data_IF_274259454615
#
_entry.id   IF_274259454615
#
_cell.length_a   1.000
_cell.length_b   1.000
_cell.length_c   1.000
_cell.angle_alpha   90.00
_cell.angle_beta   90.00
_cell.angle_gamma   90.00
#
_symmetry.space_group_name_H-M   'P 1'
#
loop_
_entity.id
_entity.type
_entity.pdbx_description
1 polymer ?
#
# COMPACT_ATOMS: atom_id res chain seq x y z
N UNK A 1 70.08 4.81 32.85
CA UNK A 1 69.48 5.79 32.32
C UNK A 1 68.02 5.93 31.52
N UNK A 2 67.15 5.99 31.86
CA UNK A 2 65.86 5.80 31.70
C UNK A 2 65.68 6.88 30.31
N UNK A 3 65.20 6.12 29.31
CA UNK A 3 64.14 6.71 27.98
C UNK A 3 63.32 5.90 27.38
N UNK A 4 61.96 5.65 28.31
CA UNK A 4 60.79 6.41 27.81
C UNK A 4 60.29 6.08 26.41
N UNK A 5 59.75 5.33 25.93
CA UNK A 5 58.13 5.15 24.91
C UNK A 5 57.93 6.22 24.56
N UNK A 6 57.46 6.17 23.04
CA UNK A 6 56.40 6.74 22.88
C UNK A 6 55.73 5.50 21.90
N UNK A 7 54.25 5.02 22.73
CA UNK A 7 53.24 4.64 21.71
C UNK A 7 52.69 5.57 21.43
N UNK A 8 52.72 5.66 19.96
CA UNK A 8 51.78 6.26 18.90
C UNK A 8 52.04 6.27 17.76
N UNK A 9 51.23 5.49 16.87
CA UNK A 9 50.20 5.68 15.46
C UNK A 9 49.73 4.49 15.44
N UNK A 10 48.77 2.88 15.74
CA UNK A 10 47.60 2.84 15.55
C UNK A 10 46.85 3.44 14.81
N UNK A 11 47.01 4.29 13.77
CA UNK A 11 45.66 5.00 14.23
C UNK A 11 45.08 5.08 12.49
N UNK A 12 43.73 5.07 12.30
CA UNK A 12 42.80 5.20 11.53
C UNK A 12 42.78 5.50 10.04
N UNK A 13 42.62 4.29 9.06
CA UNK A 13 41.61 4.57 7.97
C UNK A 13 40.82 3.75 7.58
N UNK A 14 39.82 3.27 8.58
CA UNK A 14 38.92 2.44 8.68
C UNK A 14 36.96 3.44 8.97
N UNK A 15 36.94 4.26 7.90
CA UNK A 15 35.50 4.66 7.89
C UNK A 15 35.56 5.70 6.26
N UNK A 16 35.32 5.14 5.10
CA UNK A 16 35.16 5.87 4.04
C UNK A 16 33.44 4.90 3.13
N UNK A 17 33.36 3.80 3.76
CA UNK A 17 32.30 2.79 3.44
C UNK A 17 31.06 3.24 3.71
N UNK A 18 30.46 4.46 4.40
CA UNK A 18 28.83 4.61 4.62
C UNK A 18 28.71 5.47 3.69
N UNK A 19 27.34 5.38 3.41
CA UNK A 19 26.66 6.38 2.13
C UNK A 19 26.77 6.57 0.78
N UNK A 20 26.80 4.98 -0.02
CA UNK A 20 26.63 5.76 -1.41
C UNK A 20 25.79 4.72 -2.36
N UNK A 21 24.75 4.54 -1.91
CA UNK A 21 23.81 3.78 -2.47
C UNK A 21 23.34 4.38 -3.66
N UNK A 22 22.95 3.74 -5.11
CA UNK A 22 21.91 4.74 -6.11
C UNK A 22 21.49 5.53 -5.49
N UNK A 23 21.59 7.10 -5.91
CA UNK A 23 20.70 7.95 -5.85
C UNK A 23 19.03 7.33 -6.13
N UNK A 24 17.90 8.11 -5.66
CA UNK A 24 16.61 7.16 -5.96
C UNK A 24 16.10 7.51 -6.98
N UNK A 25 15.37 7.25 -8.40
CA UNK A 25 15.24 7.66 -9.38
C UNK A 25 14.61 8.59 -9.72
N UNK A 26 14.61 9.87 -10.49
CA UNK A 26 14.06 11.27 -10.08
C UNK A 26 12.96 10.84 -10.26
N UNK A 27 11.52 10.76 -9.11
CA UNK A 27 10.19 10.72 -9.17
C UNK A 27 9.97 11.81 -8.87
N UNK A 28 8.09 12.22 -9.73
CA UNK A 28 7.66 13.33 -9.57
C UNK A 28 6.53 13.08 -9.18
N UNK A 29 6.11 13.07 -8.21
CA UNK A 29 4.86 12.83 -7.35
C UNK A 29 3.69 14.12 -7.58
N UNK A 30 3.21 14.48 -8.78
CA UNK A 30 2.01 14.99 -9.30
C UNK A 30 1.01 15.57 -8.06
N UNK A 31 0.36 14.27 -8.05
CA UNK A 31 -0.83 14.12 -7.36
C UNK A 31 -0.61 14.75 -5.58
N UNK A 32 -1.30 14.84 -4.90
CA UNK A 32 -1.15 15.23 -3.74
C UNK A 32 -2.36 13.72 -2.97
N UNK A 33 -1.90 13.43 -1.91
CA UNK A 33 -2.51 11.93 -1.38
C UNK A 33 -4.08 12.23 -1.41
N UNK A 34 -4.86 13.23 -1.22
CA UNK A 34 -6.29 13.38 -1.67
C UNK A 34 -6.25 12.68 -2.95
N UNK A 35 -5.53 13.49 -3.91
CA UNK A 35 -5.79 12.98 -5.18
C UNK A 35 -5.33 11.59 -5.35
N UNK A 36 -4.84 11.06 -4.96
CA UNK A 36 -4.11 9.93 -5.35
C UNK A 36 -5.48 9.16 -4.74
N UNK A 37 -5.54 9.53 -3.77
CA UNK A 37 -7.00 8.51 -2.46
C UNK A 37 -8.18 8.53 -3.78
N UNK A 38 -8.35 9.98 -4.08
CA UNK A 38 -10.08 9.61 -5.38
C UNK A 38 -9.69 9.24 -6.45
N UNK A 39 -8.50 9.53 -7.21
CA UNK A 39 -8.22 9.62 -8.31
C UNK A 39 -8.12 7.92 -8.81
N UNK A 40 -7.25 7.24 -7.94
CA UNK A 40 -6.59 5.94 -8.06
C UNK A 40 -7.28 4.89 -6.81
N UNK A 41 -6.88 4.94 -5.70
CA UNK A 41 -7.23 4.03 -4.74
C UNK A 41 -8.83 3.77 -4.55
N UNK A 42 -9.43 4.77 -4.04
CA UNK A 42 -10.64 4.77 -3.88
C UNK A 42 -11.44 4.01 -5.05
N UNK A 43 -11.41 4.54 -6.26
CA UNK A 43 -12.02 3.86 -7.65
C UNK A 43 -11.61 2.32 -7.86
N UNK A 44 -10.48 1.90 -7.24
CA UNK A 44 -10.20 0.50 -7.62
C UNK A 44 -10.28 -0.35 -6.42
N UNK A 45 -10.87 0.38 -5.11
CA UNK A 45 -11.29 -0.21 -4.03
C UNK A 45 -12.66 -0.78 -4.64
N UNK A 46 -13.15 0.49 -5.14
CA UNK A 46 -14.81 -0.12 -5.08
C UNK A 46 -14.87 -0.98 -6.44
N UNK A 47 -14.16 -0.94 -7.38
CA UNK A 47 -13.82 -2.43 -8.35
C UNK A 47 -13.66 -3.25 -7.51
N UNK A 48 -13.07 -3.64 -6.81
CA UNK A 48 -12.64 -5.18 -5.89
C UNK A 48 -14.12 -5.07 -4.84
N UNK A 49 -14.74 -4.71 -4.26
CA UNK A 49 -15.57 -4.59 -3.73
C UNK A 49 -17.15 -5.00 -4.40
N UNK A 50 -16.97 -4.08 -5.58
CA UNK A 50 -18.45 -4.22 -6.31
C UNK A 50 -17.94 -5.56 -7.21
N UNK A 51 -16.90 -6.35 -7.13
CA UNK A 51 -16.93 -7.41 -7.88
C UNK A 51 -17.57 -8.62 -7.28
N UNK A 52 -17.75 -8.67 -6.13
CA UNK A 52 -18.24 -9.55 -5.13
C UNK A 52 -19.06 -9.23 -4.31
N UNK A 53 -20.30 -10.33 -3.89
CA UNK A 53 -21.34 -10.28 -2.90
C UNK A 53 -22.52 -10.81 -2.99
N UNK A 54 -23.43 -10.40 -2.26
CA UNK A 54 -25.09 -11.40 -2.00
C UNK A 54 -25.66 -10.33 -2.46
N UNK A 55 -26.89 -10.60 -3.03
CA UNK A 55 -27.90 -9.55 -3.33
C UNK A 55 -29.05 -10.18 -2.56
N UNK A 56 -29.40 -9.70 -1.47
CA UNK A 56 -30.87 -10.34 -0.70
C UNK A 56 -31.90 -9.69 -0.84
N UNK A 57 -32.98 -9.84 -1.95
CA UNK A 57 -34.55 -9.76 -2.28
C UNK A 57 -35.22 -10.00 -1.60
N UNK A 58 -36.55 -9.89 -2.03
CA UNK A 58 -37.71 -10.60 -1.58
C UNK A 58 -37.76 -11.74 -2.10
N UNK A 59 -37.47 -11.78 -3.19
CA UNK A 59 -37.30 -13.15 -4.23
C UNK A 59 -36.53 -14.24 -3.91
N UNK A 60 -35.49 -13.47 -3.33
CA UNK A 60 -34.36 -14.96 -2.92
C UNK A 60 -32.98 -14.26 -2.71
N UNK A 61 -31.90 -14.84 -3.16
CA UNK A 61 -30.43 -14.33 -3.04
C UNK A 61 -29.45 -14.47 -4.65
N UNK A 62 -29.00 -13.46 -4.94
CA UNK A 62 -28.38 -13.41 -5.92
C UNK A 62 -26.67 -13.49 -5.68
N UNK A 63 -25.92 -14.08 -6.18
CA UNK A 63 -24.47 -14.22 -5.98
C UNK A 63 -24.16 -12.96 -7.00
N UNK A 64 -22.79 -12.06 -6.31
CA UNK A 64 -22.48 -11.02 -7.71
C UNK A 64 -20.96 -11.85 -7.56
N UNK A 65 -20.55 -11.71 -8.72
CA UNK A 65 -19.11 -12.58 -9.70
C UNK A 65 -18.74 -11.83 -10.88
N UNK A 66 -17.54 -11.34 -11.30
CA UNK A 66 -17.73 -11.30 -12.68
C UNK A 66 -17.52 -12.67 -13.45
N UNK A 67 -18.14 -12.82 -14.72
CA UNK A 67 -18.94 -13.96 -15.56
C UNK A 67 -17.64 -13.93 -16.75
N UNK A 68 -17.04 -12.98 -17.13
CA UNK A 68 -16.34 -13.04 -18.34
C UNK A 68 -14.85 -12.86 -18.27
N UNK A 69 -14.24 -12.74 -19.36
CA UNK A 69 -12.77 -12.38 -18.84
C UNK A 69 -12.63 -11.06 -18.79
N UNK A 70 -13.11 -10.19 -19.65
CA UNK A 70 -13.19 -8.63 -19.77
C UNK A 70 -13.39 -8.57 -18.32
N UNK A 71 -14.49 -8.84 -17.27
CA UNK A 71 -14.63 -8.06 -15.90
C UNK A 71 -13.16 -8.94 -15.10
N UNK A 72 -12.92 -9.96 -15.25
CA UNK A 72 -11.72 -10.69 -14.47
C UNK A 72 -10.64 -9.88 -14.48
N UNK A 73 -10.47 -9.21 -15.88
CA UNK A 73 -9.60 -8.33 -16.49
C UNK A 73 -9.83 -6.99 -15.76
N UNK A 74 -11.07 -6.27 -15.16
CA UNK A 74 -11.08 -5.27 -14.88
C UNK A 74 -11.05 -5.47 -13.21
N UNK A 75 -10.93 -6.61 -12.45
CA UNK A 75 -10.73 -6.51 -11.20
C UNK A 75 -9.57 -6.82 -11.19
N UNK A 76 -8.59 -7.56 -11.69
CA UNK A 76 -6.69 -7.19 -11.86
C UNK A 76 -6.50 -6.21 -12.06
N UNK A 77 -6.80 -5.40 -13.18
CA UNK A 77 -5.88 -4.12 -13.47
C UNK A 77 -6.49 -3.39 -12.12
N UNK A 78 -7.76 -3.01 -11.65
CA UNK A 78 -8.21 -2.78 -10.29
C UNK A 78 -7.01 -3.03 -9.13
N UNK A 79 -6.94 -4.03 -9.28
CA UNK A 79 -6.03 -4.81 -8.20
C UNK A 79 -4.59 -4.38 -7.64
N UNK A 80 -3.76 -4.47 -9.49
CA UNK A 80 -2.65 -3.97 -9.50
C UNK A 80 -2.62 -2.45 -9.14
N UNK A 81 -3.69 -1.06 -9.98
CA UNK A 81 -3.42 0.14 -9.47
C UNK A 81 -3.66 0.57 -7.49
N UNK A 82 -3.89 -1.08 -6.74
CA UNK A 82 -4.36 -0.39 -5.44
C UNK A 82 -2.79 -0.60 -5.00
N UNK A 83 -2.39 -2.03 -5.16
CA UNK A 83 -1.21 -2.17 -4.81
C UNK A 83 -0.27 -1.54 -5.41
N UNK A 84 0.09 -0.63 -6.48
CA UNK A 84 1.14 -0.27 -6.98
C UNK A 84 0.98 1.43 -6.16
N UNK A 85 -0.41 1.63 -5.65
CA UNK A 85 -0.72 3.32 -5.24
C UNK A 85 -0.11 2.89 -3.34
N UNK A 86 -0.01 1.89 -3.17
CA UNK A 86 0.74 1.78 -1.74
C UNK A 86 2.80 2.23 -2.26
N UNK A 87 2.86 1.87 -3.36
CA UNK A 87 4.20 2.41 -3.61
C UNK A 87 3.96 4.31 -3.67
N UNK A 88 2.97 4.60 -4.37
CA UNK A 88 3.09 5.66 -4.50
C UNK A 88 3.02 6.79 -3.23
N UNK A 89 2.05 6.13 -2.03
CA UNK A 89 1.87 6.84 -0.78
C UNK A 89 3.06 6.84 -0.12
N UNK A 90 4.25 6.27 -0.12
CA UNK A 90 5.34 6.15 -0.10
C UNK A 90 6.54 6.83 -0.60
N UNK A 91 6.22 7.86 -1.46
CA UNK A 91 7.20 8.43 -1.54
C UNK A 91 6.94 10.11 -1.47
N UNK A 92 8.20 11.14 -1.07
CA UNK A 92 8.49 12.21 -0.80
C UNK A 92 7.33 12.96 -2.05
N UNK A 93 6.68 14.22 -1.23
CA UNK A 93 6.24 14.43 -0.07
C UNK A 93 5.12 14.11 0.57
N UNK A 94 4.84 12.84 -0.28
CA UNK A 94 3.19 12.51 0.34
C UNK A 94 3.47 11.37 1.44
N UNK A 95 4.66 11.04 1.81
CA UNK A 95 5.40 10.12 2.89
C UNK A 95 5.00 10.63 4.20
N UNK A 96 4.76 10.06 5.50
CA UNK A 96 4.34 11.29 6.98
C UNK A 96 5.08 10.46 7.74
N UNK A 97 5.85 10.69 8.40
CA UNK A 97 6.99 9.97 10.15
C UNK A 97 7.55 8.96 10.00
N UNK A 98 7.69 8.23 8.60
CA UNK A 98 8.79 7.66 8.63
C UNK A 98 8.57 5.98 9.08
N UNK A 99 7.57 6.06 9.57
CA UNK A 99 7.35 4.67 10.69
C UNK A 99 5.90 3.94 10.24
N UNK A 100 4.50 4.32 10.90
CA UNK A 100 3.39 3.94 10.94
C UNK A 100 2.68 4.09 9.33
N UNK A 101 2.98 5.22 8.59
CA UNK A 101 2.43 5.72 7.09
C UNK A 101 3.03 4.50 6.10
N UNK A 102 4.50 4.20 6.47
CA UNK A 102 5.23 3.11 5.59
C UNK A 102 4.36 1.78 5.64
N UNK A 103 4.33 1.57 7.54
CA UNK A 103 3.79 0.04 7.00
C UNK A 103 2.00 0.09 7.19
N UNK A 104 1.38 1.10 6.91
CA UNK A 104 0.25 0.90 6.22
C UNK A 104 -0.16 1.02 4.85
N UNK A 105 1.45 1.63 4.58
CA UNK A 105 1.30 1.76 2.61
C UNK A 105 1.41 0.58 2.37
N UNK A 106 2.42 -0.27 3.19
CA UNK A 106 2.61 -1.63 3.25
C UNK A 106 1.64 -2.81 3.06
N UNK A 107 1.04 -2.29 4.14
CA UNK A 107 -0.38 -3.53 4.18
C UNK A 107 -1.35 -3.15 2.87
N UNK A 108 -1.26 -2.36 2.35
CA UNK A 108 -1.86 -1.82 1.22
C UNK A 108 -1.30 -2.68 -0.04
N UNK A 109 -0.23 -2.74 0.19
CA UNK A 109 0.72 -3.19 -1.11
C UNK A 109 0.07 -4.68 -0.73
N UNK A 110 0.08 -5.09 0.26
CA UNK A 110 0.01 -6.86 0.81
C UNK A 110 -0.76 -6.81 0.02
N UNK A 111 -2.34 -6.57 0.54
CA UNK A 111 -3.99 -6.83 0.40
C UNK A 111 -4.12 -6.95 -1.57
N UNK A 112 -3.59 -5.80 -1.86
CA UNK A 112 -3.67 -5.39 -3.28
C UNK A 112 -2.87 -6.41 -3.71
N UNK A 113 -1.97 -7.40 -3.58
CA UNK A 113 -1.24 -8.11 -4.57
C UNK A 113 -1.92 -9.38 -4.25
N UNK A 114 -2.73 -9.77 -2.83
CA UNK A 114 -3.76 -11.45 -2.63
C UNK A 114 -4.81 -10.54 -3.69
N UNK A 115 -5.51 -9.81 -3.70
CA UNK A 115 -6.54 -8.99 -4.79
C UNK A 115 -6.36 -9.69 -6.25
N UNK A 116 -5.34 -8.99 -6.75
CA UNK A 116 -4.65 -9.25 -7.77
C UNK A 116 -4.50 -11.19 -8.22
N UNK A 117 -3.71 -11.69 -7.19
CA UNK A 117 -3.41 -13.00 -7.70
C UNK A 117 -4.91 -13.91 -7.61
N UNK A 118 -5.96 -13.27 -6.91
CA UNK A 118 -7.50 -13.97 -6.45
C UNK A 118 -7.91 -13.65 -7.73
N UNK A 119 -7.95 -12.25 -8.53
CA UNK A 119 -8.34 -12.53 -9.60
C UNK A 119 -7.46 -12.88 -11.19
N UNK A 120 -6.31 -13.21 -11.11
CA UNK A 120 -5.84 -13.91 -12.09
C UNK A 120 -6.33 -15.46 -11.21
N UNK A 121 -6.44 -16.22 -10.67
CA UNK A 121 -7.16 -17.45 -10.18
C UNK A 121 -8.38 -17.09 -10.08
N UNK A 122 -9.11 -16.30 -10.52
CA UNK A 122 -10.80 -16.44 -10.93
C UNK A 122 -11.33 -16.72 -9.69
N UNK A 123 -10.83 -16.61 -8.81
CA UNK A 123 -11.17 -17.01 -7.24
C UNK A 123 -12.48 -16.37 -6.32
N UNK A 124 -13.35 -16.33 -6.76
CA UNK A 124 -14.23 -15.56 -6.10
C UNK A 124 -14.46 -15.92 -4.79
N UNK A 125 -14.50 -16.37 -3.90
CA UNK A 125 -14.77 -16.60 -2.85
C UNK A 125 -13.41 -16.07 -1.96
N UNK A 126 -12.56 -16.02 -2.31
CA UNK A 126 -10.95 -15.52 -2.04
C UNK A 126 -10.90 -14.20 -1.63
N UNK A 127 -11.50 -13.94 -3.29
CA UNK A 127 -11.69 -11.91 -4.04
C UNK A 127 -12.73 -11.83 -3.03
N UNK A 128 -14.32 -12.09 -2.56
CA UNK A 128 -15.14 -11.77 -1.31
C UNK A 128 -14.26 -11.73 -0.05
N UNK A 129 -13.26 -12.57 0.89
CA UNK A 129 -12.55 -12.33 1.79
C UNK A 129 -11.47 -11.27 1.70
N UNK A 130 -10.92 -10.81 0.62
CA UNK A 130 -10.13 -10.04 0.52
C UNK A 130 -10.78 -8.33 0.46
N UNK A 131 -11.97 -8.31 0.32
CA UNK A 131 -12.88 -7.16 0.21
C UNK A 131 -12.79 -6.96 1.56
N UNK A 132 -12.74 -7.65 2.49
CA UNK A 132 -12.33 -7.41 4.28
C UNK A 132 -11.33 -6.91 4.56
N UNK A 133 -10.31 -7.45 3.86
CA UNK A 133 -9.13 -6.91 4.15
C UNK A 133 -8.50 -6.06 3.69
N UNK A 134 -9.21 -5.48 2.77
CA UNK A 134 -8.81 -4.25 2.28
C UNK A 134 -9.50 -3.00 2.62
N UNK A 135 -10.47 -3.35 3.32
CA UNK A 135 -11.47 -2.95 4.39
C UNK A 135 -10.86 -2.00 5.62
N UNK A 136 -10.00 -3.42 5.83
CA UNK A 136 -9.27 -3.23 7.28
C UNK A 136 -8.08 -2.63 7.28
N UNK A 137 -6.94 -2.76 6.18
CA UNK A 137 -5.94 -1.97 5.59
C UNK A 137 -6.34 0.09 5.37
N UNK A 138 -7.57 0.22 4.82
CA UNK A 138 -7.52 1.15 4.26
C UNK A 138 -8.39 2.10 6.23
N UNK A 139 -9.19 0.92 6.75
CA UNK A 139 -9.39 1.56 7.99
C UNK A 139 -8.21 2.12 9.02
N UNK A 140 -7.11 0.51 8.78
CA UNK A 140 -6.54 1.23 10.03
C UNK A 140 -5.17 2.26 9.23
N UNK A 141 -4.96 2.85 8.55
CA UNK A 141 -4.36 4.03 8.10
C UNK A 141 -5.26 5.06 8.57
N UNK A 142 -6.51 5.28 7.72
CA UNK A 142 -7.66 6.46 7.53
C UNK A 142 -7.93 6.55 9.24
N UNK A 143 -8.25 5.86 10.66
CA UNK A 143 -8.40 6.33 11.97
C UNK A 143 -6.80 7.39 11.98
N UNK A 144 -5.74 7.02 11.58
CA UNK A 144 -4.51 8.24 11.95
C UNK A 144 -4.29 9.10 11.39
N UNK A 145 -4.56 8.91 10.13
CA UNK A 145 -4.19 10.49 9.22
C UNK A 145 -5.31 11.03 8.42
N UNK A 146 -6.21 10.51 8.33
CA UNK A 146 -7.56 11.37 7.54
C UNK A 146 -8.00 11.98 8.89
N UNK A 147 -7.90 13.40 8.46
CA UNK A 147 -8.73 14.40 9.70
C UNK A 147 -9.67 14.12 9.91
N UNK A 148 -10.13 14.26 8.51
CA UNK A 148 -12.07 13.98 8.73
C UNK A 148 -12.28 13.01 9.50
N UNK A 149 -11.84 12.11 10.04
CA UNK A 149 -12.10 10.59 10.77
C UNK A 149 -11.85 10.84 11.98
N UNK A 150 -10.20 11.16 12.58
CA UNK A 150 -9.44 12.11 13.34
C UNK A 150 -10.00 12.81 14.49
N UNK A 151 -11.04 13.38 13.51
CA UNK A 151 -11.47 14.73 14.36
C UNK A 151 -13.12 14.47 14.07
N UNK A 152 -14.14 13.58 14.13
CA UNK A 152 -15.30 12.75 13.29
C UNK A 152 -16.13 13.69 15.28
N UNK A 153 -15.48 12.86 16.31
CA UNK A 153 -16.22 13.38 17.67
C UNK A 153 -15.21 14.40 18.38
N UNK A 154 -14.94 14.93 17.76
CA UNK A 154 -14.61 16.50 18.53
C UNK A 154 -15.14 17.60 18.34
#
# INVERSE_FOLDING_TARGET
MRTMLPLVLAGIVCSLACSGGPQPPPFRPVADVKQLMQGAIDPSADVLWEATGEIITLEGTTRRRPKNDEEWAQVRNAAIVLTESGNLLMMVPRAKDGSEWMKRSQELIDVGSAAWKAAEAKNVDQLFTIGGDVYEACSNCHQRYMEAIVNANK
#
